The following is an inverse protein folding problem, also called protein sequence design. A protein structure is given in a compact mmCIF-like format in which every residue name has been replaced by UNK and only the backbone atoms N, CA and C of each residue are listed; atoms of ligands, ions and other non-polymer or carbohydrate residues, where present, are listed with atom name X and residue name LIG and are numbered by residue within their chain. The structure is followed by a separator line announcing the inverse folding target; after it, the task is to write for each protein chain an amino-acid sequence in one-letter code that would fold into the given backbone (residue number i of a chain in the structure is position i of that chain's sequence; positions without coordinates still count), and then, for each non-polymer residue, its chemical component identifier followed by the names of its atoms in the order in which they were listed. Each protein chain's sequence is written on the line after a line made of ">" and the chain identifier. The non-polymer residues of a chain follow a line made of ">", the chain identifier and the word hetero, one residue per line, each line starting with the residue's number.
data_IF_014341422674
#
_entry.id   IF_014341422674
#
_cell.length_a   1.000
_cell.length_b   1.000
_cell.length_c   1.000
_cell.angle_alpha   90.00
_cell.angle_beta   90.00
_cell.angle_gamma   90.00
#
_symmetry.space_group_name_H-M   'P 1'
#
loop_
_entity.id
_entity.type
_entity.pdbx_description
1 polymer ?
#
# COMPACT_ATOMS: atom_id res chain seq x y z
N UNK A 1 -2.25 14.16 16.96
CA UNK A 1 -2.28 12.90 16.87
C UNK A 1 -2.38 13.04 15.25
N UNK A 2 -1.01 12.29 14.77
CA UNK A 2 -0.79 11.02 13.72
C UNK A 2 -1.95 10.28 14.12
N UNK A 3 -3.01 10.31 13.16
CA UNK A 3 -3.63 8.82 13.08
C UNK A 3 -2.96 7.87 12.73
N UNK A 4 -2.81 6.67 13.48
CA UNK A 4 -1.94 5.38 13.29
C UNK A 4 -3.35 4.95 12.16
N UNK A 5 -2.43 4.18 11.35
CA UNK A 5 -3.22 3.46 10.26
C UNK A 5 -3.76 1.86 11.19
N UNK A 6 -4.77 1.49 10.90
CA UNK A 6 -4.83 -0.03 11.19
C UNK A 6 -4.70 -1.25 9.94
N UNK A 7 -4.26 -2.40 10.61
CA UNK A 7 -4.56 -3.30 10.10
C UNK A 7 -5.49 -3.45 8.89
N UNK A 8 -5.45 -4.15 7.64
CA UNK A 8 -6.36 -4.28 6.46
C UNK A 8 -6.36 -2.89 5.59
N UNK A 9 -6.06 -1.48 6.26
CA UNK A 9 -6.36 -0.10 5.97
C UNK A 9 -6.07 -0.36 5.07
N UNK A 10 -6.48 0.48 3.68
CA UNK A 10 -6.15 1.03 2.46
C UNK A 10 -4.87 2.22 2.85
N UNK A 11 -3.49 2.18 2.02
CA UNK A 11 -3.22 3.37 2.39
C UNK A 11 -2.25 3.99 1.18
N UNK A 12 -2.61 5.11 0.75
CA UNK A 12 -1.52 6.19 -0.09
C UNK A 12 -0.25 6.29 0.67
N UNK A 13 0.42 6.49 -0.50
CA UNK A 13 2.17 6.71 0.38
C UNK A 13 2.79 7.80 -0.24
N UNK A 14 3.36 8.42 0.03
CA UNK A 14 3.83 9.53 -0.55
C UNK A 14 5.44 9.79 0.25
N UNK A 15 6.62 9.02 -1.01
CA UNK A 15 7.90 9.26 -0.17
C UNK A 15 8.68 10.26 -0.97
N UNK A 16 9.74 10.90 0.35
CA UNK A 16 9.93 12.08 0.07
C UNK A 16 10.84 12.14 -1.08
N UNK A 17 11.62 11.06 -1.76
CA UNK A 17 12.54 10.73 -3.05
C UNK A 17 12.10 10.71 -3.94
N UNK A 18 10.37 10.45 -4.16
CA UNK A 18 9.65 9.69 -5.35
C UNK A 18 8.70 10.66 -6.07
N UNK A 19 8.72 11.09 -6.97
CA UNK A 19 7.20 11.87 -8.08
C UNK A 19 6.40 11.27 -7.84
N UNK A 20 6.01 10.09 -7.17
CA UNK A 20 4.57 9.45 -7.41
C UNK A 20 3.78 9.13 -6.15
N UNK A 21 2.86 8.35 -6.36
CA UNK A 21 1.90 7.94 -4.88
C UNK A 21 1.69 6.52 -5.41
N UNK A 22 2.27 6.02 -4.15
CA UNK A 22 2.11 4.65 -3.96
C UNK A 22 0.68 4.01 -3.61
N UNK A 23 0.13 3.04 -3.83
CA UNK A 23 -0.88 2.55 -2.90
C UNK A 23 -0.54 0.97 -2.28
N UNK A 24 -1.38 0.80 -1.09
CA UNK A 24 -1.06 -0.70 -0.78
C UNK A 24 -2.12 -0.77 0.35
N UNK A 25 -2.18 -1.73 1.11
CA UNK A 25 -2.81 -2.48 2.60
C UNK A 25 -1.48 -2.74 3.44
N UNK A 26 -2.14 -2.25 4.46
CA UNK A 26 -1.67 -2.21 6.01
C UNK A 26 -1.84 -3.90 6.16
N UNK A 27 -0.55 -4.61 6.06
CA UNK A 27 -0.95 -6.34 6.64
C UNK A 27 -0.60 -6.04 7.93
N UNK A 28 0.54 -5.34 8.39
CA UNK A 28 0.87 -5.57 10.29
C UNK A 28 1.49 -4.34 10.66
N UNK A 29 0.59 -3.82 11.91
CA UNK A 29 1.39 -2.49 12.21
C UNK A 29 2.06 -2.78 13.46
N UNK A 30 3.47 -2.42 13.42
CA UNK A 30 4.04 -2.47 15.00
C UNK A 30 4.19 -0.84 15.47
N UNK A 31 3.48 -0.65 16.18
CA UNK A 31 3.15 0.65 17.30
C UNK A 31 4.25 1.18 18.06
N UNK A 32 4.79 -0.10 18.61
CA UNK A 32 6.50 -0.03 19.30
C UNK A 32 7.71 0.45 18.79
N UNK A 33 7.73 0.05 17.50
CA UNK A 33 8.92 0.33 16.18
C UNK A 33 8.55 1.53 15.63
N UNK A 34 7.32 1.48 15.52
CA UNK A 34 6.81 3.03 14.51
C UNK A 34 6.57 2.25 12.99
N UNK A 35 6.47 1.19 12.75
CA UNK A 35 6.33 0.74 11.60
C UNK A 35 4.91 0.25 10.81
N UNK A 36 5.19 -0.05 9.90
CA UNK A 36 3.86 -0.46 8.60
C UNK A 36 4.35 -1.34 8.14
N UNK A 37 3.96 -2.81 8.15
CA UNK A 37 3.84 -3.36 6.57
C UNK A 37 3.48 -3.08 5.73
N UNK A 38 3.45 -2.65 4.54
CA UNK A 38 2.90 -2.87 3.63
C UNK A 38 3.18 -3.89 2.49
N UNK A 39 1.58 -4.07 1.75
CA UNK A 39 1.23 -4.88 0.68
C UNK A 39 1.17 -3.95 -0.43
N UNK A 40 2.21 -3.42 -1.24
CA UNK A 40 2.15 -2.96 -2.49
C UNK A 40 0.68 -3.34 -3.42
N UNK A 41 0.17 -2.55 -4.30
CA UNK A 41 -0.80 -2.68 -4.82
C UNK A 41 -0.42 -2.15 -6.44
N UNK A 42 -0.04 -1.02 -6.19
CA UNK A 42 0.04 0.02 -7.42
C UNK A 42 0.48 1.12 -7.21
N UNK A 43 0.41 2.38 -8.18
CA UNK A 43 0.84 3.54 -8.01
C UNK A 43 0.29 4.82 -8.75
N UNK A 44 -0.22 6.02 -8.69
CA UNK A 44 -0.72 6.75 -9.69
C UNK A 44 0.46 7.13 -10.83
N UNK A 45 0.32 7.05 -12.19
CA UNK A 45 1.12 7.92 -12.64
C UNK A 45 0.84 9.10 -12.78
N UNK A 46 1.78 10.18 -13.74
CA UNK A 46 1.89 11.24 -13.70
C UNK A 46 -0.04 11.67 -14.60
N UNK A 47 -0.63 11.10 -15.48
CA UNK A 47 -1.75 11.19 -15.50
C UNK A 47 -3.44 11.10 -14.52
N UNK A 48 -2.49 11.10 -13.33
CA UNK A 48 -3.56 10.39 -12.10
C UNK A 48 -4.62 8.93 -12.59
N UNK A 49 -4.04 8.34 -13.69
CA UNK A 49 -4.35 6.96 -13.75
C UNK A 49 -3.39 6.20 -12.69
N UNK A 50 -4.70 5.32 -11.95
CA UNK A 50 -3.84 4.37 -11.23
C UNK A 50 -3.74 2.57 -11.85
N UNK A 51 -1.97 2.55 -11.63
CA UNK A 51 -1.82 1.14 -12.77
C UNK A 51 -1.55 0.22 -10.92
N UNK A 52 -1.55 -1.00 -11.87
CA UNK A 52 -1.51 -1.86 -10.67
C UNK A 52 -0.13 -2.61 -10.90
N UNK A 53 0.24 -3.21 -9.70
CA UNK A 53 2.01 -3.67 -9.72
C UNK A 53 1.68 -5.05 -10.08
N UNK A 54 2.45 -5.62 -10.82
CA UNK A 54 1.92 -7.29 -11.39
C UNK A 54 2.56 -7.93 -9.87
N UNK A 55 2.09 -9.14 -9.41
CA UNK A 55 2.16 -10.39 -8.49
C UNK A 55 3.30 -10.52 -8.09
N UNK A 56 4.39 -10.81 -9.06
CA UNK A 56 5.56 -11.35 -9.63
C UNK A 56 6.76 -10.49 -8.79
N UNK A 57 6.64 -9.35 -8.64
CA UNK A 57 7.30 -8.18 -8.08
C UNK A 57 7.33 -8.36 -6.71
N UNK A 58 9.31 -9.12 -6.60
CA UNK A 58 9.78 -8.92 -5.33
C UNK A 58 9.92 -8.11 -3.69
N UNK A 59 9.12 -7.12 -4.52
CA UNK A 59 9.08 -5.72 -3.47
C UNK A 59 7.49 -5.33 -3.21
N UNK A 60 6.36 -6.83 -3.02
CA UNK A 60 5.51 -6.21 -2.73
C UNK A 60 5.21 -6.50 -1.75
N UNK A 61 5.67 -7.05 -0.75
CA UNK A 61 5.55 -6.65 0.85
C UNK A 61 6.90 -5.61 1.59
N UNK A 62 6.51 -4.70 2.30
CA UNK A 62 7.51 -4.13 2.84
C UNK A 62 7.63 -3.42 4.14
N UNK A 63 8.09 -3.90 4.95
CA UNK A 63 8.23 -2.82 6.26
C UNK A 63 9.13 -1.48 5.86
N UNK A 64 7.60 -0.89 6.57
CA UNK A 64 8.48 1.06 6.62
C UNK A 64 8.43 1.78 8.08
N UNK A 65 9.00 2.48 8.37
CA UNK A 65 9.12 3.36 9.34
C UNK A 65 7.81 4.44 8.79
N UNK A 66 7.47 4.86 9.64
CA UNK A 66 6.08 5.98 9.76
C UNK A 66 7.23 7.57 8.91
N UNK A 67 8.48 7.52 9.09
CA UNK A 67 9.47 8.58 9.06
C UNK A 67 9.83 8.14 7.45
N UNK A 68 9.49 7.03 6.77
CA UNK A 68 9.56 6.68 5.60
C UNK A 68 9.05 7.52 4.67
N UNK A 69 7.88 8.21 4.60
CA UNK A 69 7.25 8.73 4.53
C UNK A 69 5.98 9.01 4.71
N UNK A 70 4.57 9.91 4.02
CA UNK A 70 3.83 10.19 4.47
C UNK A 70 2.45 9.15 4.31
N UNK A 71 2.21 8.34 5.04
CA UNK A 71 0.81 7.49 5.10
C UNK A 71 -0.47 7.92 5.24
N UNK A 72 -1.43 8.25 4.24
CA UNK A 72 -2.76 8.38 4.25
C UNK A 72 -3.68 7.37 4.06
N UNK A 73 -4.81 7.22 4.53
CA UNK A 73 -6.09 6.64 4.29
C UNK A 73 -6.71 7.10 2.89
N UNK A 74 -6.34 5.85 2.11
CA UNK A 74 -7.32 6.21 0.59
C UNK A 74 -8.57 6.20 0.77
N UNK A 75 -9.09 7.91 0.53
CA UNK A 75 -10.46 8.33 0.52
C UNK A 75 -10.92 8.38 -0.59
N UNK A 76 -10.70 8.09 -2.18
CA UNK A 76 -10.46 8.08 -3.18
C UNK A 76 -11.39 7.16 -3.74
N UNK A 77 -13.21 7.20 -3.57
CA UNK A 77 -13.82 5.85 -4.30
C UNK A 77 -13.02 5.34 -5.25
N UNK A 78 -12.60 5.56 -6.12
CA UNK A 78 -12.48 5.11 -7.65
C UNK A 78 -10.98 4.15 -7.56
N UNK A 79 -9.93 4.59 -6.31
CA UNK A 79 -8.72 3.95 -6.10
C UNK A 79 -9.23 3.07 -5.76
N UNK A 80 -10.07 2.91 -4.42
CA UNK A 80 -10.53 2.15 -3.47
C UNK A 80 -11.19 0.80 -4.23
N UNK A 81 -11.90 1.11 -5.08
CA UNK A 81 -12.88 0.06 -6.38
C UNK A 81 -11.92 -0.41 -6.65
N UNK A 82 -10.35 0.00 -7.68
CA UNK A 82 -9.25 -0.74 -8.56
C UNK A 82 -8.69 -1.38 -7.20
N UNK A 83 -8.00 -0.97 -6.04
CA UNK A 83 -7.39 -1.87 -5.24
C UNK A 83 -8.13 -3.04 -4.38
N UNK A 84 -9.38 -2.92 -4.31
CA UNK A 84 -10.31 -4.24 -4.16
C UNK A 84 -10.41 -4.76 -5.13
N UNK A 85 -10.58 -4.47 -6.25
CA UNK A 85 -10.78 -5.72 -7.54
C UNK A 85 -9.05 -6.41 -7.44
N UNK A 86 -7.95 -5.61 -7.83
CA UNK A 86 -7.05 -6.20 -7.53
C UNK A 86 -6.50 -7.33 -6.17
N UNK A 87 -6.90 -6.93 -5.06
CA UNK A 87 -6.98 -7.69 -4.11
C UNK A 87 -7.85 -9.44 -4.68
N UNK A 88 -9.32 -8.55 -4.82
CA UNK A 88 -10.00 -10.32 -5.08
C UNK A 88 -9.35 -10.89 -6.34
N UNK A 89 -8.17 -10.66 -7.29
CA UNK A 89 -7.87 -10.96 -8.19
C UNK A 89 -6.51 -11.67 -7.86
N UNK A 90 -5.56 -10.94 -7.17
CA UNK A 90 -4.64 -11.59 -6.61
C UNK A 90 -4.10 -11.81 -5.18
N UNK A 91 -5.12 -12.08 -4.08
CA UNK A 91 -5.02 -12.43 -2.99
C UNK A 91 -4.62 -13.69 -2.87
N UNK A 92 -5.32 -14.93 -3.51
CA UNK A 92 -4.82 -16.20 -3.24
C UNK A 92 -3.12 -16.38 -3.73
N UNK A 93 -2.46 -15.45 -4.46
CA UNK A 93 -1.49 -15.45 -5.15
C UNK A 93 -0.46 -15.30 -4.18
N UNK A 94 -0.76 -13.95 -4.19
CA UNK A 94 0.21 -13.22 -3.03
C UNK A 94 0.12 -13.97 -1.24
N UNK A 95 -0.89 -14.56 -1.15
CA UNK A 95 -0.76 -15.36 0.14
C UNK A 95 -0.14 -16.79 0.27
N UNK A 96 -0.06 -17.36 -1.00
CA UNK A 96 0.88 -18.59 -1.44
C UNK A 96 2.06 -18.44 -1.54
N UNK A 97 2.23 -17.10 -2.00
CA UNK A 97 3.79 -16.79 -2.52
C UNK A 97 4.56 -15.85 -0.83
N UNK A 98 3.91 -15.64 -0.11
CA UNK A 98 4.52 -14.49 1.10
C UNK A 98 4.52 -15.70 2.66
N UNK A 99 3.54 -16.99 2.33
CA UNK A 99 3.86 -17.98 3.80
C UNK A 99 4.63 -18.91 2.76
#
# INVERSE_FOLDING_TARGET
>A
MLNKLAQNQFVKITKPHKDYVEYGIVTKTNHDENEYEILYMGFLNQNGEFLSYPTEVQRLLERLKITDGIFEEVKEAKIRRKMNKWMDENFDKVVREFH
#
